data_IF_803729647663
#
_entry.id   IF_803729647663
#
_cell.length_a   1.000
_cell.length_b   1.000
_cell.length_c   1.000
_cell.angle_alpha   90.00
_cell.angle_beta   90.00
_cell.angle_gamma   90.00
#
_symmetry.space_group_name_H-M   'P 1'
#
loop_
_entity.id
_entity.type
_entity.pdbx_description
1 polymer ?
#
# COMPACT_ATOMS: atom_id res chain seq x y z
N UNK A 1 27.96 60.68 -3.10
CA UNK A 1 28.30 59.30 -3.67
C UNK A 1 28.48 57.95 -3.09
N UNK A 2 29.14 57.82 -1.64
CA UNK A 2 29.20 56.73 -0.98
C UNK A 2 27.77 56.11 -1.13
N UNK A 3 26.65 56.54 -0.65
CA UNK A 3 25.16 56.34 -0.30
C UNK A 3 24.57 55.16 -1.70
N UNK A 4 24.90 55.36 -2.93
CA UNK A 4 24.38 55.06 -4.03
C UNK A 4 25.00 53.80 -4.25
N UNK A 5 26.69 53.67 -4.41
CA UNK A 5 27.68 52.42 -4.34
C UNK A 5 26.54 51.24 -3.38
N UNK A 6 26.18 51.54 -2.22
CA UNK A 6 25.78 50.92 -1.28
C UNK A 6 24.46 50.21 -1.68
N UNK A 7 23.27 50.92 -2.13
CA UNK A 7 22.58 50.09 -2.54
C UNK A 7 22.31 49.80 -3.45
N UNK A 8 23.45 50.04 -5.20
CA UNK A 8 23.60 49.01 -5.72
C UNK A 8 24.40 47.51 -5.67
N UNK A 9 24.75 47.46 -4.46
CA UNK A 9 25.76 46.37 -3.82
C UNK A 9 24.32 45.41 -3.09
N UNK A 10 23.68 46.46 -2.58
CA UNK A 10 22.51 45.01 -1.83
C UNK A 10 21.25 44.80 -2.48
N UNK A 11 21.02 45.52 -3.83
CA UNK A 11 20.58 44.95 -5.41
C UNK A 11 21.04 43.68 -6.34
N UNK A 12 22.16 44.18 -6.25
CA UNK A 12 23.70 43.18 -6.57
C UNK A 12 23.07 42.21 -6.33
N UNK A 13 23.03 41.89 -4.64
CA UNK A 13 23.20 40.65 -3.46
C UNK A 13 22.00 39.74 -3.47
N UNK A 14 20.69 40.74 -3.51
CA UNK A 14 19.19 40.22 -4.10
C UNK A 14 18.70 39.34 -5.47
N UNK A 15 19.76 39.71 -6.12
CA UNK A 15 19.99 39.22 -7.35
C UNK A 15 20.65 38.17 -7.47
N UNK A 16 21.68 37.71 -6.47
CA UNK A 16 22.37 36.66 -6.79
C UNK A 16 22.11 35.42 -5.33
N UNK A 17 21.05 35.99 -4.75
CA UNK A 17 20.55 35.25 -3.83
C UNK A 17 19.65 34.58 -4.47
N UNK A 18 19.29 34.64 -5.68
CA UNK A 18 18.11 34.23 -6.32
C UNK A 18 18.12 32.34 -6.42
N UNK A 19 18.10 31.85 -4.94
CA UNK A 19 17.62 30.60 -4.63
C UNK A 19 16.71 30.32 -4.16
N UNK A 20 15.27 30.69 -4.45
CA UNK A 20 14.11 30.63 -4.60
C UNK A 20 13.26 29.79 -5.52
N UNK A 21 13.87 30.21 -6.95
CA UNK A 21 12.81 30.03 -8.04
C UNK A 21 13.20 28.49 -8.07
N UNK A 22 14.04 27.84 -8.67
CA UNK A 22 14.99 26.56 -8.73
C UNK A 22 14.03 25.66 -8.08
N UNK A 23 14.07 25.74 -6.42
CA UNK A 23 13.54 25.02 -5.37
C UNK A 23 11.55 25.53 -5.86
N UNK A 24 11.24 26.32 -5.69
CA UNK A 24 9.59 26.71 -6.22
C UNK A 24 9.66 25.81 -7.61
N UNK A 25 10.06 25.81 -8.19
CA UNK A 25 9.72 25.10 -9.28
C UNK A 25 9.83 23.29 -9.49
N UNK A 26 10.84 23.36 -8.24
CA UNK A 26 10.78 21.63 -8.00
C UNK A 26 9.81 21.25 -7.81
N UNK A 27 9.30 22.12 -6.40
CA UNK A 27 7.99 21.82 -5.76
C UNK A 27 6.97 21.72 -6.38
N UNK A 28 6.79 22.67 -7.60
CA UNK A 28 5.72 22.78 -8.57
C UNK A 28 5.72 21.58 -8.77
N UNK A 29 6.75 21.12 -10.03
CA UNK A 29 6.77 19.88 -10.36
C UNK A 29 6.57 18.99 -9.94
N UNK A 30 6.70 18.59 -8.62
CA UNK A 30 6.73 17.31 -7.67
C UNK A 30 5.07 17.24 -7.06
N UNK A 31 4.35 18.54 -7.17
CA UNK A 31 3.22 18.63 -7.19
C UNK A 31 1.99 18.29 -8.22
N UNK A 32 2.54 18.98 -9.44
CA UNK A 32 2.06 18.86 -10.78
C UNK A 32 1.52 16.98 -10.87
N UNK A 33 2.98 16.25 -10.22
CA UNK A 33 3.17 14.65 -10.79
C UNK A 33 2.24 14.17 -9.74
N UNK A 34 2.15 14.69 -8.78
CA UNK A 34 1.45 14.11 -7.29
C UNK A 34 -0.19 14.48 -7.82
N UNK A 35 -0.73 15.34 -8.60
CA UNK A 35 -2.03 15.40 -8.99
C UNK A 35 -1.98 14.69 -9.60
N UNK A 36 -1.69 14.55 -10.94
CA UNK A 36 -1.84 13.61 -12.11
C UNK A 36 -1.31 11.96 -11.95
N UNK A 37 -0.66 11.98 -10.90
CA UNK A 37 -0.83 10.49 -9.93
C UNK A 37 -2.13 10.50 -9.37
N UNK A 38 -2.91 11.13 -8.26
CA UNK A 38 -4.14 10.79 -7.73
C UNK A 38 -5.04 10.84 -8.44
N UNK A 39 -4.93 11.37 -10.19
CA UNK A 39 -6.14 11.44 -11.16
C UNK A 39 -6.00 10.31 -11.52
N UNK A 40 -4.84 9.88 -12.07
CA UNK A 40 -4.82 8.38 -12.64
C UNK A 40 -5.28 6.67 -11.43
N UNK A 41 -5.11 7.01 -10.07
CA UNK A 41 -5.24 6.22 -9.26
C UNK A 41 -7.43 6.44 -8.64
N UNK A 42 -7.77 7.82 -9.51
CA UNK A 42 -9.40 7.53 -9.35
C UNK A 42 -9.59 7.12 -10.59
N UNK A 43 -9.35 7.44 -11.59
CA UNK A 43 -9.50 6.96 -12.76
C UNK A 43 -9.89 5.80 -12.89
N UNK A 44 -8.43 4.78 -12.70
CA UNK A 44 -8.62 3.20 -12.80
C UNK A 44 -8.64 2.31 -11.48
N UNK A 45 -8.61 2.89 -10.36
CA UNK A 45 -9.20 2.13 -8.95
C UNK A 45 -10.23 2.92 -8.59
N UNK A 46 -10.83 2.03 -7.56
CA UNK A 46 -11.66 2.15 -6.44
C UNK A 46 -10.74 3.27 -5.50
N UNK A 47 -12.15 4.22 -4.80
CA UNK A 47 -11.51 4.25 -3.45
C UNK A 47 -10.71 3.78 -2.30
N UNK A 48 -10.22 3.83 -1.44
CA UNK A 48 -9.60 3.04 -0.45
C UNK A 48 -10.82 2.25 0.58
N UNK A 49 -10.26 1.49 0.68
CA UNK A 49 -11.17 0.19 1.28
C UNK A 49 -11.14 0.97 2.87
N UNK A 50 -12.27 1.53 3.17
CA UNK A 50 -12.06 2.54 4.82
C UNK A 50 -12.63 2.09 5.75
N UNK A 51 -13.11 0.67 5.18
CA UNK A 51 -14.51 0.29 6.20
C UNK A 51 -14.52 -1.36 6.78
N UNK A 52 -14.72 -1.57 7.99
CA UNK A 52 -14.87 -2.72 8.27
C UNK A 52 -13.67 -3.33 8.71
N UNK A 53 -13.10 -4.60 8.67
CA UNK A 53 -12.24 -4.95 8.88
C UNK A 53 -10.65 -3.84 8.25
N UNK A 54 -10.82 -3.85 7.26
CA UNK A 54 -9.80 -3.00 6.37
C UNK A 54 -8.98 -2.03 7.47
N UNK A 55 -10.25 -1.19 7.76
CA UNK A 55 -10.15 0.04 8.87
C UNK A 55 -9.55 -0.69 9.85
N UNK A 56 -10.35 -1.37 10.66
CA UNK A 56 -9.75 -2.04 11.84
C UNK A 56 -8.00 -2.10 11.79
N UNK A 57 -7.73 -2.85 10.65
CA UNK A 57 -6.34 -3.52 10.47
C UNK A 57 -5.40 -2.64 9.84
N UNK A 58 -6.13 -1.23 9.96
CA UNK A 58 -4.96 -0.20 9.06
C UNK A 58 -4.54 -0.78 7.96
N UNK A 59 -5.37 -1.32 7.03
CA UNK A 59 -4.88 -2.30 5.36
C UNK A 59 -5.50 -1.10 4.31
N UNK A 60 -4.94 -0.58 4.13
CA UNK A 60 -5.55 0.57 3.01
C UNK A 60 -5.20 0.27 1.49
N UNK A 61 -6.16 -0.65 0.69
CA UNK A 61 -5.90 -1.57 -0.83
C UNK A 61 -6.77 -0.37 -1.31
N UNK A 62 -6.56 -0.03 -2.70
CA UNK A 62 -7.06 0.44 -4.05
C UNK A 62 -7.54 -0.52 -4.88
N UNK A 63 -8.25 -1.63 -4.99
CA UNK A 63 -8.32 -2.39 -5.70
C UNK A 63 -9.04 -1.25 -7.55
N UNK A 64 -8.20 -2.21 -8.68
CA UNK A 64 -8.80 -2.39 -9.50
C UNK A 64 -10.19 -1.71 -9.93
N UNK A 65 -10.35 -0.78 -10.77
CA UNK A 65 -11.95 -0.09 -10.57
C UNK A 65 -13.25 -1.16 -11.61
N UNK A 66 -13.88 -1.47 -11.19
CA UNK A 66 -15.14 -2.45 -11.43
C UNK A 66 -15.47 -3.73 -10.63
N UNK A 67 -14.25 -3.79 -10.00
CA UNK A 67 -13.87 -5.07 -9.06
C UNK A 67 -15.32 -5.11 -7.97
N UNK A 68 -16.01 -5.93 -7.80
CA UNK A 68 -16.91 -6.15 -6.53
C UNK A 68 -16.62 -6.88 -5.35
N UNK A 69 -16.12 -6.22 -4.24
CA UNK A 69 -16.04 -7.55 -3.26
C UNK A 69 -17.35 -8.82 -3.22
N UNK A 70 -16.81 -9.91 -3.12
CA UNK A 70 -17.55 -10.77 -2.83
C UNK A 70 -17.95 -11.24 -1.25
N UNK A 71 -19.34 -11.85 -1.22
CA UNK A 71 -19.05 -12.09 0.32
C UNK A 71 -18.44 -13.40 0.87
N UNK A 72 -18.32 -14.15 0.20
CA UNK A 72 -17.57 -15.12 0.26
C UNK A 72 -15.99 -15.09 0.08
N UNK A 73 -14.99 -15.68 0.67
CA UNK A 73 -13.91 -16.33 -0.28
C UNK A 73 -14.00 -16.70 -1.18
N UNK A 74 -12.88 -16.92 -1.83
CA UNK A 74 -13.07 -17.45 -3.54
C UNK A 74 -11.78 -18.89 -3.64
N UNK A 75 -11.05 -18.81 -3.10
CA UNK A 75 -9.95 -19.82 -3.11
C UNK A 75 -10.21 -21.20 -2.48
N UNK A 76 -8.94 -21.86 -2.08
CA UNK A 76 -9.38 -23.11 -1.11
C UNK A 76 -9.60 -22.34 0.39
N UNK A 77 -10.61 -23.22 0.96
CA UNK A 77 -11.28 -23.12 2.35
C UNK A 77 -9.68 -22.64 3.71
N UNK A 78 -10.20 -21.70 4.28
CA UNK A 78 -9.36 -20.91 5.29
C UNK A 78 -9.58 -21.98 6.79
N UNK A 79 -8.44 -22.19 7.42
CA UNK A 79 -8.57 -22.71 8.66
C UNK A 79 -9.20 -21.42 9.60
N UNK A 80 -10.08 -21.44 10.59
CA UNK A 80 -10.50 -20.23 11.18
C UNK A 80 -9.35 -19.70 11.95
N UNK A 81 -9.30 -18.51 11.80
CA UNK A 81 -8.38 -18.15 12.68
C UNK A 81 -6.77 -17.38 12.46
N UNK A 82 -6.45 -18.36 11.39
CA UNK A 82 -5.61 -18.47 10.63
C UNK A 82 -4.66 -16.79 9.55
N UNK A 83 -5.69 -16.06 9.42
CA UNK A 83 -5.66 -14.70 8.84
C UNK A 83 -6.48 -13.82 9.44
N UNK A 84 -6.55 -12.64 9.78
CA UNK A 84 -7.12 -11.75 10.04
C UNK A 84 -8.40 -11.22 9.32
N UNK A 85 -7.86 -11.28 7.68
CA UNK A 85 -8.92 -10.70 7.11
C UNK A 85 -8.05 -11.41 5.55
N UNK A 86 -9.57 -12.29 5.21
CA UNK A 86 -9.51 -12.41 3.89
C UNK A 86 -10.65 -11.66 2.96
N UNK A 87 -10.25 -11.70 1.42
CA UNK A 87 -11.19 -10.69 0.72
C UNK A 87 -11.11 -11.52 -0.76
N UNK A 88 -12.14 -11.82 -1.29
CA UNK A 88 -12.31 -11.82 -2.91
C UNK A 88 -13.09 -10.12 -3.25
N UNK A 89 -12.48 -10.33 -4.50
CA UNK A 89 -12.96 -9.30 -5.33
C UNK A 89 -13.34 -9.55 -7.00
N UNK A 90 -14.23 -9.41 -7.57
CA UNK A 90 -14.61 -10.11 -8.81
C UNK A 90 -15.44 -9.31 -9.31
N UNK A 91 -14.78 -9.06 -11.08
CA UNK A 91 -15.30 -8.53 -12.16
C UNK A 91 -15.55 -9.47 -13.11
N UNK A 92 -17.00 -10.25 -13.37
CA UNK A 92 -17.26 -11.23 -13.81
C UNK A 92 -16.47 -11.42 -15.57
N UNK A 93 -15.75 -12.76 -15.47
CA UNK A 93 -14.86 -13.01 -16.74
C UNK A 93 -13.76 -12.21 -16.94
N UNK A 94 -13.52 -11.16 -15.98
CA UNK A 94 -12.25 -10.57 -16.85
C UNK A 94 -11.26 -10.18 -15.63
N UNK A 95 -11.46 -9.92 -14.22
CA UNK A 95 -10.34 -10.57 -13.23
C UNK A 95 -10.59 -10.70 -11.94
N UNK A 96 -10.09 -11.22 -11.20
CA UNK A 96 -10.17 -11.24 -9.59
C UNK A 96 -9.03 -11.11 -8.74
N UNK A 97 -9.13 -10.15 -8.25
CA UNK A 97 -8.07 -10.15 -6.78
C UNK A 97 -8.53 -10.40 -5.30
N UNK A 98 -7.40 -11.32 -5.22
CA UNK A 98 -7.54 -12.07 -3.75
C UNK A 98 -6.68 -11.44 -2.75
N UNK A 99 -7.34 -10.99 -1.20
CA UNK A 99 -6.61 -10.66 -0.23
C UNK A 99 -6.06 -11.41 0.52
N UNK A 100 -5.49 -12.15 1.38
CA UNK A 100 -5.09 -12.51 2.72
C UNK A 100 -4.01 -11.77 3.85
N UNK A 101 -4.32 -11.18 4.81
CA UNK A 101 -3.61 -10.03 5.33
C UNK A 101 -3.86 -10.59 7.00
N UNK A 102 -2.17 -10.78 7.58
CA UNK A 102 -2.01 -11.03 9.19
C UNK A 102 -1.37 -9.90 9.59
N UNK A 103 -2.03 -9.74 11.17
CA UNK A 103 -1.46 -8.56 11.50
C UNK A 103 -0.45 -8.90 13.16
N UNK A 104 0.12 -9.09 13.25
CA UNK A 104 1.06 -10.15 14.69
C UNK A 104 0.45 -8.64 15.43
N UNK A 105 -0.52 -9.28 16.21
CA UNK A 105 -1.00 -8.36 17.46
C UNK A 105 0.09 -8.88 18.55
N UNK A 106 0.75 -8.13 19.37
CA UNK A 106 1.23 -8.25 20.60
C UNK A 106 0.17 -8.99 21.39
N UNK A 107 0.42 -9.92 22.28
CA UNK A 107 -0.35 -10.55 23.53
C UNK A 107 -0.91 -9.25 24.37
N UNK A 108 -1.74 -8.74 24.47
CA UNK A 108 -1.82 -7.81 25.75
C UNK A 108 -1.47 -8.56 26.64
N UNK A 109 -1.20 -8.68 28.08
CA UNK A 109 -0.79 -9.17 28.63
C UNK A 109 -2.23 -8.91 30.27
N UNK A 110 -3.00 -9.61 29.92
CA UNK A 110 -4.00 -8.74 30.99
C UNK A 110 -5.63 -9.55 30.75
N UNK A 111 -6.15 -10.00 31.48
CA UNK A 111 -7.49 -10.87 31.61
C UNK A 111 -7.13 -12.19 31.26
N UNK A 112 -8.11 -13.16 31.76
CA UNK A 112 -8.53 -14.41 31.55
C UNK A 112 -9.28 -14.24 30.15
N UNK A 113 -9.21 -14.03 28.95
CA UNK A 113 -9.74 -14.36 28.10
C UNK A 113 -9.94 -15.88 27.18
N UNK A 114 -10.88 -16.07 27.06
CA UNK A 114 -11.67 -17.48 26.67
C UNK A 114 -10.67 -17.43 25.68
N UNK A 115 -9.81 -18.58 24.92
CA UNK A 115 -9.02 -19.29 23.85
C UNK A 115 -9.69 -18.42 22.58
N UNK A 116 -9.22 -17.50 21.60
CA UNK A 116 -10.06 -17.25 20.42
C UNK A 116 -9.28 -18.35 19.36
N UNK A 117 -9.93 -18.76 18.53
CA UNK A 117 -9.13 -19.69 17.23
C UNK A 117 -8.01 -19.27 17.13
N UNK A 118 -7.96 -17.74 16.74
CA UNK A 118 -6.58 -17.28 16.73
C UNK A 118 -4.89 -17.98 17.52
N UNK A 119 -5.42 -18.21 18.74
CA UNK A 119 -4.54 -18.63 19.91
C UNK A 119 -4.15 -20.20 19.67
N UNK A 120 -4.58 -20.61 19.04
CA UNK A 120 -4.32 -22.39 18.94
C UNK A 120 -3.92 -22.21 17.35
N UNK A 121 -3.65 -21.99 16.52
CA UNK A 121 -3.49 -21.97 14.96
C UNK A 121 -1.76 -21.45 15.09
N UNK A 122 -0.71 -22.22 14.21
CA UNK A 122 0.00 -21.84 14.28
C UNK A 122 0.25 -20.86 13.25
N UNK A 123 0.53 -19.20 13.65
CA UNK A 123 0.61 -17.85 12.71
C UNK A 123 1.73 -17.78 12.77
N UNK A 124 3.04 -18.52 12.16
CA UNK A 124 4.23 -18.13 12.49
C UNK A 124 5.11 -18.30 11.41
N UNK A 125 4.39 -18.88 10.05
CA UNK A 125 4.62 -18.81 8.68
C UNK A 125 3.44 -18.27 7.77
N UNK A 126 3.30 -17.13 7.36
CA UNK A 126 2.33 -16.50 6.82
C UNK A 126 2.44 -16.89 5.41
N UNK A 127 3.90 -16.97 4.94
CA UNK A 127 3.83 -17.52 3.11
C UNK A 127 3.74 -18.74 2.89
N UNK A 128 4.33 -19.50 3.44
CA UNK A 128 3.79 -21.23 3.53
C UNK A 128 2.22 -21.42 3.58
N UNK A 129 1.59 -20.08 4.35
CA UNK A 129 0.05 -20.41 4.34
C UNK A 129 -0.46 -19.94 3.33
N UNK A 130 -0.04 -19.14 3.01
CA UNK A 130 -0.50 -18.94 1.65
C UNK A 130 -0.34 -19.63 0.42
N UNK A 131 1.15 -20.26 0.26
CA UNK A 131 1.29 -20.91 -0.74
C UNK A 131 0.70 -22.65 -0.65
N UNK A 132 -0.11 -22.73 0.14
CA UNK A 132 -0.68 -24.04 0.60
C UNK A 132 -1.78 -23.81 0.02
N UNK A 133 -3.03 -22.88 0.05
CA UNK A 133 -3.60 -22.41 -0.48
C UNK A 133 -3.60 -22.42 -1.48
N UNK A 134 -2.73 -21.56 -2.38
CA UNK A 134 -2.63 -21.61 -4.00
C UNK A 134 -2.10 -22.80 -4.64
N UNK A 135 -1.20 -23.53 -3.95
CA UNK A 135 -1.15 -24.75 -4.83
C UNK A 135 -2.43 -25.87 -4.57
N UNK A 136 -3.40 -25.48 -3.73
CA UNK A 136 -4.33 -26.31 -3.36
C UNK A 136 -5.41 -26.22 -4.54
N UNK A 137 -5.57 -25.01 -4.59
CA UNK A 137 -6.27 -24.23 -5.44
C UNK A 137 -6.35 -24.58 -6.92
N UNK A 138 -5.06 -24.00 -7.49
CA UNK A 138 -4.37 -23.69 -8.25
C UNK A 138 -3.97 -25.27 -9.28
N UNK A 139 -3.34 -26.37 -8.30
CA UNK A 139 -2.73 -27.17 -8.77
C UNK A 139 -1.81 -27.14 -10.10
N UNK A 140 -1.13 -26.00 -9.14
CA UNK A 140 0.03 -25.88 -10.80
C UNK A 140 1.11 -26.95 -10.76
N UNK A 141 1.58 -27.16 -11.82
CA UNK A 141 2.58 -28.56 -12.91
C UNK A 141 3.48 -28.66 -11.91
N UNK A 142 4.10 -27.47 -11.15
CA UNK A 142 5.18 -27.33 -10.36
C UNK A 142 4.64 -26.44 -9.09
N UNK A 143 5.45 -27.65 -7.77
CA UNK A 143 4.71 -26.80 -6.46
C UNK A 143 5.42 -25.44 -6.21
N UNK A 144 4.67 -24.45 -5.88
CA UNK A 144 4.67 -22.89 -5.19
C UNK A 144 5.56 -22.74 -4.22
N UNK A 145 6.79 -22.52 -4.57
CA UNK A 145 7.79 -22.17 -3.03
C UNK A 145 8.61 -20.76 -3.01
N UNK A 146 8.56 -20.59 -1.80
CA UNK A 146 9.33 -19.36 -1.85
C UNK A 146 10.61 -18.87 -2.63
N UNK A 147 10.81 -19.50 -3.26
CA UNK A 147 12.75 -19.63 -3.86
C UNK A 147 11.94 -19.14 -5.63
N UNK A 148 10.40 -19.40 -5.85
CA UNK A 148 10.15 -19.21 -7.50
C UNK A 148 9.73 -17.72 -7.07
N UNK A 149 10.21 -16.98 -6.10
CA UNK A 149 9.44 -15.38 -5.47
C UNK A 149 11.05 -14.52 -5.71
N UNK A 150 10.80 -13.15 -6.73
CA UNK A 150 11.70 -12.16 -6.89
C UNK A 150 11.62 -11.19 -5.81
N UNK A 151 12.48 -10.56 -5.92
CA UNK A 151 11.91 -9.19 -5.37
C UNK A 151 10.98 -8.04 -6.37
N UNK A 152 10.05 -6.96 -5.72
CA UNK A 152 9.54 -6.33 -7.02
C UNK A 152 9.39 -4.94 -5.99
N UNK A 153 10.03 -3.71 -6.11
CA UNK A 153 9.27 -3.18 -5.49
C UNK A 153 8.75 -1.92 -6.51
N UNK A 154 7.38 -1.43 -5.97
CA UNK A 154 6.63 -0.67 -6.61
C UNK A 154 6.49 0.83 -5.97
N UNK A 155 6.55 1.42 -6.23
CA UNK A 155 7.41 2.88 -5.71
C UNK A 155 8.07 3.14 -4.42
N UNK A 156 7.01 2.86 -2.77
CA UNK A 156 7.90 2.99 -1.64
C UNK A 156 7.42 1.55 -0.89
N UNK A 157 6.75 0.54 -1.47
CA UNK A 157 6.47 -0.75 -0.95
C UNK A 157 6.99 -1.94 -2.04
N UNK A 158 7.76 -2.85 -1.03
CA UNK A 158 8.66 -3.76 -1.39
C UNK A 158 7.85 -5.04 -1.43
N UNK A 159 7.56 -6.31 -2.44
CA UNK A 159 7.07 -7.48 -2.56
C UNK A 159 8.18 -8.15 -2.77
N UNK A 160 7.39 -9.62 -2.41
CA UNK A 160 7.86 -10.96 -3.16
C UNK A 160 7.07 -11.34 -4.37
N UNK A 161 7.17 -11.25 -5.79
CA UNK A 161 6.73 -11.57 -6.63
C UNK A 161 6.62 -12.53 -7.32
N UNK A 162 5.70 -13.66 -7.36
CA UNK A 162 5.80 -14.32 -8.25
C UNK A 162 4.62 -14.62 -9.40
N UNK A 163 4.55 -15.08 -10.80
CA UNK A 163 3.76 -15.08 -12.14
C UNK A 163 3.76 -16.32 -12.50
N UNK A 164 2.31 -16.84 -12.94
CA UNK A 164 2.15 -18.00 -13.24
C UNK A 164 1.12 -17.99 -14.20
N UNK A 165 0.82 -18.99 -14.96
CA UNK A 165 0.16 -19.30 -16.03
C UNK A 165 -0.91 -20.62 -15.62
N UNK A 166 -2.16 -20.36 -15.58
CA UNK A 166 -3.26 -22.01 -14.46
C UNK A 166 -4.54 -21.92 -15.70
N UNK A 167 -4.68 -22.59 -16.21
CA UNK A 167 -5.84 -22.82 -17.59
C UNK A 167 -5.88 -21.74 -17.74
N UNK A 168 -5.09 -21.20 -18.62
CA UNK A 168 -4.87 -20.00 -19.86
C UNK A 168 -5.29 -18.29 -18.76
N UNK A 169 -5.07 -18.85 -17.74
CA UNK A 169 -5.17 -17.31 -16.69
C UNK A 169 -3.90 -16.87 -16.21
N UNK A 170 -3.68 -15.86 -16.33
CA UNK A 170 -2.53 -15.16 -15.48
C UNK A 170 -2.63 -15.16 -14.30
N UNK A 171 -2.09 -15.38 -13.00
CA UNK A 171 -1.89 -15.47 -11.21
C UNK A 171 -1.26 -14.64 -11.23
N UNK A 172 -0.66 -13.30 -10.73
CA UNK A 172 0.10 -12.77 -10.07
C UNK A 172 -0.12 -12.25 -8.70
N UNK A 173 1.00 -12.76 -8.17
CA UNK A 173 1.02 -13.04 -6.51
C UNK A 173 2.04 -12.45 -5.86
N UNK A 174 1.71 -11.38 -5.04
CA UNK A 174 2.45 -10.28 -4.55
C UNK A 174 2.63 -10.28 -2.77
N UNK A 175 3.49 -11.15 -2.41
CA UNK A 175 3.43 -10.95 -0.68
C UNK A 175 4.51 -9.24 -0.09
N UNK A 176 3.66 -9.19 0.91
CA UNK A 176 4.20 -7.80 1.40
C UNK A 176 4.35 -8.20 3.05
N UNK A 177 5.21 -7.85 3.21
CA UNK A 177 5.90 -7.64 4.97
C UNK A 177 6.47 -6.47 5.09
N UNK A 178 5.39 -5.97 5.92
CA UNK A 178 5.91 -5.10 7.04
C UNK A 178 5.77 -5.20 8.34
N UNK A 179 6.34 -5.55 9.66
CA UNK A 179 5.79 -5.37 10.68
C UNK A 179 4.98 -4.31 11.15
N UNK A 180 4.16 -4.52 11.73
CA UNK A 180 3.44 -6.36 12.46
C UNK A 180 2.51 -6.94 10.94
N UNK A 181 2.43 -6.28 9.53
CA UNK A 181 1.73 -6.59 8.78
C UNK A 181 2.07 -7.72 8.08
N UNK A 182 1.35 -8.88 7.68
CA UNK A 182 2.28 -9.83 6.27
C UNK A 182 0.89 -9.80 5.35
N UNK A 183 0.80 -9.59 4.23
CA UNK A 183 0.12 -9.34 3.47
C UNK A 183 0.04 -10.10 2.22
N UNK A 184 -1.28 -10.70 1.37
CA UNK A 184 -0.64 -11.16 -0.02
C UNK A 184 -1.93 -10.52 -0.80
N UNK A 185 -1.28 -10.39 -1.98
CA UNK A 185 -2.37 -9.46 -3.36
C UNK A 185 -1.98 -11.05 -4.48
N UNK A 186 -3.34 -11.33 -4.62
CA UNK A 186 -3.35 -11.84 -5.72
C UNK A 186 -3.95 -11.94 -6.96
N UNK A 187 -3.59 -11.04 -8.17
CA UNK A 187 -4.00 -10.84 -8.84
C UNK A 187 -4.52 -12.28 -10.23
N UNK A 188 -5.98 -12.30 -10.43
CA UNK A 188 -5.65 -13.25 -11.86
C UNK A 188 -7.15 -13.18 -12.38
N UNK A 189 -6.23 -13.12 -13.50
CA UNK A 189 -7.36 -12.67 -14.69
C UNK A 189 -6.48 -13.76 -16.06
N UNK A 190 -7.94 -13.29 -17.20
CA UNK A 190 -7.03 -14.45 -18.65
C UNK A 190 -5.86 -13.72 -19.46
N UNK A 191 -5.36 -14.50 -19.77
CA UNK A 191 -3.83 -13.70 -20.58
C UNK A 191 -4.32 -12.58 -21.04
N UNK A 192 -5.45 -12.81 -22.37
CA UNK A 192 -5.61 -12.15 -23.23
C UNK A 192 -6.02 -10.27 -22.29
N UNK A 193 -6.28 -10.16 -21.09
CA UNK A 193 -6.76 -8.79 -20.24
C UNK A 193 -5.64 -8.22 -20.12
N UNK A 194 -4.47 -8.81 -19.82
CA UNK A 194 -3.05 -8.77 -19.17
C UNK A 194 -2.29 -7.64 -19.38
N UNK A 195 -2.39 -6.67 -20.68
CA UNK A 195 -2.23 -5.15 -20.97
C UNK A 195 -2.93 -4.50 -20.52
N UNK A 196 -4.52 -4.70 -20.81
CA UNK A 196 -5.22 -3.28 -19.86
C UNK A 196 -5.12 -3.66 -18.77
N UNK A 197 -5.18 -4.45 -17.90
CA UNK A 197 -5.17 -4.92 -16.11
C UNK A 197 -3.25 -4.10 -15.51
N UNK A 198 -2.52 -4.13 -16.25
CA UNK A 198 -1.18 -4.24 -15.69
C UNK A 198 -1.24 -2.94 -14.94
N UNK A 199 -1.41 -1.99 -15.63
CA UNK A 199 -1.35 -0.22 -15.07
C UNK A 199 -2.29 -0.35 -14.02
N UNK A 200 -3.53 -0.83 -13.85
CA UNK A 200 -4.23 -1.12 -12.72
C UNK A 200 -3.55 -1.60 -11.70
N UNK A 201 -3.13 -2.47 -11.72
CA UNK A 201 -2.76 -3.16 -11.17
C UNK A 201 -1.30 -3.19 -10.31
N UNK A 202 -0.37 -2.09 -11.37
CA UNK A 202 0.58 -1.31 -10.58
C UNK A 202 0.28 -0.42 -9.91
N UNK A 203 -0.59 0.49 -10.33
CA UNK A 203 -1.29 1.57 -9.64
C UNK A 203 -1.34 1.06 -7.81
N UNK A 204 -2.64 -0.42 -8.13
CA UNK A 204 -3.06 -0.96 -7.12
C UNK A 204 -1.81 -1.26 -5.74
N UNK A 205 -1.12 -1.80 -6.19
CA UNK A 205 0.17 -1.83 -6.03
C UNK A 205 1.20 -0.85 -5.25
N UNK A 206 1.22 0.58 -6.03
CA UNK A 206 2.02 1.76 -5.68
C UNK A 206 1.26 2.49 -4.50
N UNK A 207 -0.10 2.06 -4.35
CA UNK A 207 -0.87 2.94 -3.67
C UNK A 207 -1.58 2.20 -2.42
N UNK A 208 -1.11 0.83 -2.61
CA UNK A 208 -1.27 0.32 -0.81
C UNK A 208 -0.13 0.80 0.30
N UNK A 209 -0.93 0.38 1.41
CA UNK A 209 0.02 0.99 2.49
C UNK A 209 -1.13 0.45 3.77
N UNK A 210 0.15 0.63 4.94
CA UNK A 210 -0.21 -0.29 6.17
C UNK A 210 -0.42 0.50 7.24
N UNK A 211 -0.71 0.57 8.52
CA UNK A 211 -0.74 1.12 9.84
C UNK A 211 -0.85 2.41 9.79
N UNK A 212 -0.77 3.48 10.94
CA UNK A 212 -0.63 4.52 11.42
C UNK A 212 -0.50 5.88 10.17
N UNK A 213 0.64 5.67 9.54
CA UNK A 213 1.05 6.49 8.35
C UNK A 213 -0.02 5.96 7.67
N UNK A 214 -0.64 5.21 6.91
CA UNK A 214 -1.68 4.86 5.85
C UNK A 214 -2.74 5.47 6.43
N UNK A 215 -3.38 5.19 7.61
CA UNK A 215 -4.60 5.81 8.06
C UNK A 215 -4.66 7.39 8.01
N UNK A 216 -3.47 8.06 8.22
CA UNK A 216 -3.83 9.40 8.34
C UNK A 216 -3.35 10.04 6.79
N UNK A 217 -3.22 9.26 5.34
CA UNK A 217 -3.33 9.23 4.69
C UNK A 217 -4.77 9.17 3.73
N UNK A 218 -5.39 8.28 4.10
CA UNK A 218 -6.51 7.48 3.86
C UNK A 218 -7.83 7.62 4.79
N UNK A 219 -7.75 8.24 5.71
CA UNK A 219 -8.73 8.43 6.83
C UNK A 219 -9.31 9.79 7.17
N UNK A 220 -8.76 10.70 6.39
CA UNK A 220 -8.92 11.82 6.44
C UNK A 220 -8.72 13.17 7.29
N UNK A 221 -7.69 12.22 8.02
CA UNK A 221 -6.97 13.37 9.01
C UNK A 221 -7.12 14.75 8.10
N UNK A 222 -7.66 15.93 8.41
CA UNK A 222 -6.97 17.02 8.41
C UNK A 222 -5.67 17.19 9.23
N UNK A 223 -4.74 17.61 8.28
CA UNK A 223 -3.69 18.39 8.74
C UNK A 223 -3.97 19.12 9.44
N UNK A 224 -4.27 19.36 10.79
CA UNK A 224 -4.20 20.43 11.41
C UNK A 224 -3.80 19.91 12.82
N UNK A 225 -2.30 19.55 12.41
CA UNK A 225 -1.53 19.17 13.78
C UNK A 225 0.09 19.39 13.22
N UNK A 226 0.37 20.39 12.87
CA UNK A 226 1.51 20.92 12.39
C UNK A 226 1.69 22.41 12.69
N UNK A 227 0.94 22.94 13.54
CA UNK A 227 1.07 24.36 13.98
C UNK A 227 1.66 24.26 14.94
N UNK A 228 2.79 23.67 16.07
CA UNK A 228 3.61 23.92 17.00
C UNK A 228 4.68 23.14 16.66
N UNK A 229 6.29 23.84 17.30
CA UNK A 229 6.67 24.78 17.34
C UNK A 229 7.60 24.73 17.37
N UNK A 230 8.91 25.69 16.63
CA UNK A 230 10.22 25.66 16.69
C UNK A 230 10.26 27.50 15.80
N UNK A 231 10.00 27.92 17.54
CA UNK A 231 10.43 29.18 16.47
C UNK A 231 11.86 29.46 17.65
N UNK A 232 13.29 29.67 17.15
CA UNK A 232 14.31 29.98 18.17
C UNK A 232 13.76 30.93 19.55
N UNK A 233 14.66 30.91 20.71
CA UNK A 233 14.85 31.99 21.35
C UNK A 233 15.37 32.83 21.27
N UNK A 234 14.81 34.56 21.04
CA UNK A 234 15.38 35.66 21.01
C UNK A 234 15.62 36.14 22.30
N UNK A 235 16.53 35.68 22.72
CA UNK A 235 17.52 35.97 23.91
C UNK A 235 17.40 38.19 24.53
N UNK A 236 16.50 38.74 25.19
CA UNK A 236 16.47 40.06 24.96
C UNK A 236 16.68 39.97 26.89
N UNK A 237 18.03 40.45 27.21
CA UNK A 237 18.46 40.27 28.83
C UNK A 237 17.93 42.39 28.81
N UNK A 238 17.06 42.61 29.92
CA UNK A 238 17.34 43.68 30.56
C UNK A 238 18.62 44.06 31.58
#
# INVERSE_FOLDING_TARGET
MRRVLAMLATMALLLIGGCGSKSYELRLDETLENIKYQDRLNKLLMPALTKGKWEELSIYLRPPKNLAQTKAWMLAETEPGKFDQEASFDEAKKQNLHVLARVKRAKTPGKKAVPTPADTVDRSNFNGDVLAILNEYYKPPEELTMSKFKNDTKKKNDFKFHGMTVNDKSVKIYLYKQEPYDVALIFEYPKSEEADLYSKIVLSLESFAVGERARRFFGGATSEAEASGDAPPSGVAF
#
